data_IF_569182604891
#
_entry.id   IF_569182604891
#
_cell.length_a   1.000
_cell.length_b   1.000
_cell.length_c   1.000
_cell.angle_alpha   90.00
_cell.angle_beta   90.00
_cell.angle_gamma   90.00
#
_symmetry.space_group_name_H-M   'P 1'
#
loop_
_entity.id
_entity.type
_entity.pdbx_description
1 polymer ?
#
# COMPACT_ATOMS: atom_id res chain seq x y z
N UNK A 1 1.60 -30.46 9.40
CA UNK A 1 2.76 -29.18 10.03
C UNK A 1 1.95 -27.99 9.85
N UNK A 2 2.04 -26.87 10.02
CA UNK A 2 0.85 -25.90 10.33
C UNK A 2 2.34 -24.81 10.23
N UNK A 3 2.36 -24.07 8.80
CA UNK A 3 3.19 -22.90 8.97
C UNK A 3 2.47 -21.71 8.81
N UNK A 4 2.57 -21.51 10.28
CA UNK A 4 2.50 -19.84 11.06
C UNK A 4 3.15 -19.40 10.36
N UNK A 5 2.66 -18.80 9.17
CA UNK A 5 3.21 -17.14 8.62
C UNK A 5 3.67 -16.47 9.93
N UNK A 6 4.97 -16.32 10.02
CA UNK A 6 5.90 -15.16 10.72
C UNK A 6 5.40 -13.66 10.46
N UNK A 7 4.70 -13.00 11.50
CA UNK A 7 4.50 -11.84 11.48
C UNK A 7 5.54 -11.17 10.56
N UNK A 8 5.01 -10.74 9.41
CA UNK A 8 6.46 -9.76 8.62
C UNK A 8 6.44 -8.45 9.72
N UNK A 9 7.96 -8.60 10.51
CA UNK A 9 8.45 -7.12 11.09
C UNK A 9 8.83 -6.36 9.98
N UNK A 10 8.55 -5.23 10.11
CA UNK A 10 9.02 -3.97 9.32
C UNK A 10 10.40 -3.79 9.83
N UNK A 11 11.44 -3.91 8.56
CA UNK A 11 12.72 -3.06 9.06
C UNK A 11 12.67 -1.79 9.38
N UNK A 12 13.24 -1.72 10.80
CA UNK A 12 12.99 0.05 11.45
C UNK A 12 11.36 0.11 11.80
N UNK A 13 11.10 -0.21 13.02
CA UNK A 13 9.94 0.40 13.45
C UNK A 13 10.01 1.67 13.99
N UNK A 14 9.99 2.94 12.46
CA UNK A 14 9.13 3.70 12.70
C UNK A 14 7.38 3.28 13.46
N UNK A 15 7.48 3.67 14.52
CA UNK A 15 5.61 3.77 14.92
C UNK A 15 4.82 4.60 14.47
N UNK A 16 4.81 4.30 13.25
CA UNK A 16 3.63 4.85 12.26
C UNK A 16 1.89 5.12 12.97
N UNK A 17 1.72 5.96 12.82
CA UNK A 17 0.07 6.57 13.81
C UNK A 17 -0.66 5.77 13.72
N UNK A 18 -0.81 5.06 11.56
CA UNK A 18 -1.71 3.85 11.58
C UNK A 18 -0.95 2.79 11.47
N UNK A 19 0.30 2.33 11.45
CA UNK A 19 0.69 1.30 11.13
C UNK A 19 0.61 0.72 10.08
N UNK A 20 1.10 1.57 8.96
CA UNK A 20 0.47 1.32 7.38
C UNK A 20 2.01 2.24 7.23
N UNK A 21 2.82 1.47 6.17
CA UNK A 21 3.90 2.19 5.03
C UNK A 21 3.67 1.73 3.76
N UNK A 22 3.79 1.96 2.94
CA UNK A 22 3.95 2.27 1.51
C UNK A 22 5.05 2.27 0.93
N UNK A 23 5.54 2.18 -0.17
CA UNK A 23 6.35 1.92 -1.14
C UNK A 23 5.76 2.03 -2.90
N UNK A 24 6.14 2.86 -3.65
CA UNK A 24 5.91 2.59 -5.29
C UNK A 24 6.76 1.69 -5.71
N UNK A 25 6.02 1.09 -6.46
CA UNK A 25 6.75 0.03 -7.84
C UNK A 25 6.84 0.41 -8.97
N UNK A 26 7.85 0.45 -9.23
CA UNK A 26 8.01 1.33 -10.73
C UNK A 26 8.87 0.23 -11.73
N UNK A 27 8.93 -0.85 -11.13
CA UNK A 27 9.35 -2.62 -11.95
C UNK A 27 8.46 -2.33 -13.11
N UNK A 28 8.49 -3.25 -14.09
CA UNK A 28 8.00 -3.46 -14.88
C UNK A 28 7.02 -5.00 -14.97
N UNK A 29 7.51 -5.87 -13.70
CA UNK A 29 6.93 -6.89 -13.31
C UNK A 29 6.64 -6.74 -12.14
N UNK A 30 5.23 -7.55 -11.91
CA UNK A 30 4.97 -7.59 -9.82
C UNK A 30 6.32 -8.45 -9.75
N UNK A 31 6.28 -8.11 -8.34
CA UNK A 31 7.34 -9.08 -7.45
C UNK A 31 7.02 -10.34 -7.43
N UNK A 32 7.85 -11.44 -7.73
CA UNK A 32 7.71 -12.59 -7.64
C UNK A 32 8.13 -13.55 -5.96
N UNK A 33 8.44 -12.68 -5.31
CA UNK A 33 8.97 -12.92 -3.93
C UNK A 33 9.06 -11.63 -3.00
N UNK A 34 8.74 -11.90 -1.72
CA UNK A 34 9.06 -10.50 -0.68
C UNK A 34 10.70 -10.14 -0.70
N UNK A 35 11.45 -11.53 -1.25
CA UNK A 35 12.43 -10.56 -1.18
C UNK A 35 13.72 -9.83 -2.45
N UNK A 36 12.37 -9.32 -3.25
CA UNK A 36 12.49 -8.33 -4.07
C UNK A 36 12.33 -7.13 -4.01
N UNK A 37 11.27 -7.01 -2.30
CA UNK A 37 10.48 -5.98 -2.23
C UNK A 37 11.94 -5.26 -0.52
N UNK A 38 12.29 -4.37 -1.40
CA UNK A 38 13.24 -3.17 -0.63
C UNK A 38 12.89 -2.46 -0.06
N UNK A 39 12.18 -2.48 1.39
CA UNK A 39 11.58 -1.58 1.50
C UNK A 39 12.35 -0.69 2.89
N UNK A 40 13.85 0.03 1.81
CA UNK A 40 14.29 1.20 2.16
C UNK A 40 13.93 2.52 1.84
N UNK A 41 12.77 2.74 0.64
CA UNK A 41 12.28 3.75 0.08
C UNK A 41 10.43 4.16 0.96
N UNK A 42 10.09 3.22 1.80
CA UNK A 42 8.91 3.16 2.19
C UNK A 42 8.22 5.26 2.85
N UNK A 43 7.43 4.88 2.36
CA UNK A 43 6.63 6.36 3.18
C UNK A 43 5.34 5.93 4.09
N UNK A 44 5.78 6.95 5.30
CA UNK A 44 4.61 6.57 6.29
C UNK A 44 2.96 6.51 5.32
N UNK A 45 1.99 6.56 5.73
CA UNK A 45 0.67 6.53 5.37
C UNK A 45 0.07 7.17 6.41
N UNK A 46 -0.27 8.40 6.34
CA UNK A 46 -0.91 9.47 7.56
C UNK A 46 -2.24 9.12 7.38
N UNK A 47 -2.96 9.80 8.69
CA UNK A 47 -3.60 9.82 8.90
C UNK A 47 -4.82 10.88 9.13
N UNK A 48 -5.13 11.33 7.27
CA UNK A 48 -5.53 12.61 6.78
C UNK A 48 -6.88 12.16 6.18
N UNK A 49 -8.09 12.74 6.99
CA UNK A 49 -9.13 12.38 6.00
C UNK A 49 -9.80 10.81 6.27
N UNK A 50 -11.09 10.45 6.48
CA UNK A 50 -11.53 9.14 6.18
C UNK A 50 -10.33 8.05 6.23
N UNK A 51 -9.62 8.29 7.52
CA UNK A 51 -8.53 7.28 8.10
C UNK A 51 -7.22 7.32 7.39
N UNK A 52 -6.64 7.52 6.18
CA UNK A 52 -6.28 7.63 5.32
C UNK A 52 -5.13 9.09 4.80
N UNK A 53 -4.69 8.95 3.58
CA UNK A 53 -4.17 10.02 2.63
C UNK A 53 -3.84 9.79 1.04
N UNK A 54 -4.41 10.19 0.17
CA UNK A 54 -4.41 10.38 -1.11
C UNK A 54 -2.97 11.08 -1.67
N UNK A 55 -2.96 10.17 -2.85
CA UNK A 55 -1.32 10.32 -3.32
C UNK A 55 -1.65 10.42 -4.97
N UNK A 56 -0.84 10.97 -5.58
CA UNK A 56 -0.70 11.49 -6.90
C UNK A 56 0.36 10.38 -7.33
N UNK A 57 -0.04 9.59 -8.27
CA UNK A 57 0.45 8.34 -8.64
C UNK A 57 1.70 8.86 -9.26
N UNK A 58 2.76 8.46 -8.99
CA UNK A 58 4.10 8.69 -9.97
C UNK A 58 4.00 8.39 -11.35
N UNK A 59 4.30 8.79 -12.10
CA UNK A 59 4.10 8.74 -13.49
C UNK A 59 4.76 7.10 -13.99
N UNK A 60 5.86 6.85 -13.49
CA UNK A 60 6.52 5.37 -13.53
C UNK A 60 5.68 4.39 -12.78
N UNK A 61 5.51 4.42 -11.54
CA UNK A 61 4.61 3.77 -10.72
C UNK A 61 3.50 2.79 -11.82
N UNK A 62 3.25 1.29 -11.81
CA UNK A 62 2.82 0.35 -11.94
C UNK A 62 2.54 -0.50 -10.71
N UNK A 63 2.28 -0.28 -9.47
CA UNK A 63 2.04 -0.65 -8.14
C UNK A 63 2.14 0.02 -6.75
N UNK A 64 1.79 -0.41 -5.94
CA UNK A 64 2.03 0.06 -4.38
C UNK A 64 2.28 -0.62 -3.81
N UNK A 65 3.51 -1.10 -3.19
CA UNK A 65 3.68 -1.73 -2.24
C UNK A 65 3.33 -1.30 -0.45
N UNK A 66 1.91 -2.05 0.27
CA UNK A 66 1.65 -1.50 1.14
C UNK A 66 2.37 -2.66 2.41
N UNK A 67 2.23 -2.20 3.41
CA UNK A 67 2.66 -2.92 4.94
C UNK A 67 1.87 -2.36 5.64
N UNK A 68 1.22 -3.46 6.53
CA UNK A 68 0.45 -3.17 7.51
C UNK A 68 0.55 -3.82 9.16
N UNK A 69 0.87 -3.53 9.92
CA UNK A 69 1.01 -4.04 10.88
C UNK A 69 0.24 -3.94 12.29
N UNK A 70 -0.71 -2.89 12.24
CA UNK A 70 -1.83 -2.26 13.20
C UNK A 70 -3.48 -2.79 12.77
N UNK A 71 -3.64 -2.48 11.45
CA UNK A 71 -5.10 -2.95 11.42
C UNK A 71 -5.44 -2.97 9.71
N UNK A 72 -6.81 -3.64 9.64
CA UNK A 72 -7.14 -3.87 8.43
C UNK A 72 -6.74 -2.53 7.31
N UNK A 73 -6.13 -2.60 6.40
CA UNK A 73 -5.70 -1.21 5.44
C UNK A 73 -6.29 -1.55 3.97
N UNK A 74 -6.73 -0.08 3.32
CA UNK A 74 -7.51 -0.35 2.09
C UNK A 74 -6.50 0.20 1.18
N UNK A 75 -6.53 0.00 -0.22
CA UNK A 75 -6.09 0.57 -1.10
C UNK A 75 -7.25 0.97 -2.06
N UNK A 76 -7.32 2.44 -2.43
CA UNK A 76 -8.48 2.98 -3.96
C UNK A 76 -7.56 3.86 -4.73
N UNK A 77 -8.57 3.23 -5.85
CA UNK A 77 -7.81 4.26 -7.02
C UNK A 77 -8.05 4.50 -8.00
N UNK A 78 -8.68 6.19 -8.35
CA UNK A 78 -9.30 6.52 -9.69
C UNK A 78 -8.60 7.06 -10.49
N UNK A 79 -9.00 7.15 -11.78
CA UNK A 79 -8.39 7.79 -13.01
C UNK A 79 -8.40 9.24 -13.20
N UNK A 80 -9.17 9.92 -12.55
CA UNK A 80 -9.43 11.38 -12.54
C UNK A 80 -8.53 12.03 -11.52
N UNK A 81 -8.10 13.39 -11.61
CA UNK A 81 -7.26 13.70 -10.25
C UNK A 81 -8.60 14.63 -9.69
N UNK A 82 -9.72 14.47 -9.81
CA UNK A 82 -10.68 14.70 -8.78
C UNK A 82 -11.62 13.90 -8.06
N UNK A 83 -11.06 12.15 -7.82
CA UNK A 83 -11.74 11.53 -7.31
C UNK A 83 -12.81 11.39 -7.16
N UNK A 84 -13.24 11.56 -8.55
CA UNK A 84 -15.15 11.76 -9.23
C UNK A 84 -15.31 10.16 -9.49
N UNK A 85 -16.14 9.41 -9.33
CA UNK A 85 -16.93 8.45 -10.07
C UNK A 85 -16.19 6.72 -9.02
N UNK A 86 -16.87 5.72 -9.61
CA UNK A 86 -16.32 4.58 -8.99
C UNK A 86 -14.70 3.98 -9.02
N UNK A 87 -13.92 4.25 -8.07
CA UNK A 87 -13.35 3.27 -7.76
C UNK A 87 -12.90 2.43 -8.38
N UNK A 88 -11.60 1.80 -9.19
CA UNK A 88 -11.16 0.17 -10.06
C UNK A 88 -10.65 -0.16 -8.89
N UNK A 89 -9.94 -0.21 -8.21
CA UNK A 89 -9.68 -1.10 -7.17
C UNK A 89 -9.56 -0.81 -5.61
N UNK A 90 -10.85 -1.52 -4.87
CA UNK A 90 -10.75 -1.96 -3.51
C UNK A 90 -10.21 -2.55 -3.38
N UNK A 91 -8.93 -2.84 -2.65
CA UNK A 91 -8.57 -4.17 -1.90
C UNK A 91 -8.46 -3.78 -0.89
N UNK A 92 -8.68 -4.55 0.22
CA UNK A 92 -8.41 -4.91 1.95
C UNK A 92 -7.41 -5.74 1.95
N UNK A 93 -6.49 -5.55 2.97
CA UNK A 93 -5.40 -6.18 3.39
C UNK A 93 -5.21 -6.23 4.92
N UNK A 94 -5.22 -7.38 4.99
CA UNK A 94 -5.04 -7.77 7.11
C UNK A 94 -4.02 -6.77 7.44
N UNK A 95 -4.08 -6.89 8.58
CA UNK A 95 -2.59 -6.70 10.11
C UNK A 95 -1.53 -7.56 9.64
N UNK A 96 -0.82 -7.62 9.34
CA UNK A 96 0.59 -7.88 9.92
C UNK A 96 0.70 -8.24 8.37
N UNK A 97 0.82 -8.01 7.69
CA UNK A 97 1.18 -8.63 5.90
C UNK A 97 1.63 -7.50 5.10
N UNK A 98 1.87 -7.66 3.76
CA UNK A 98 2.38 -6.90 2.88
C UNK A 98 1.95 -7.19 1.77
N UNK A 99 1.59 -6.29 0.74
CA UNK A 99 0.48 -6.70 0.03
C UNK A 99 1.02 -6.31 -1.59
N UNK A 100 1.22 -6.36 -2.35
CA UNK A 100 1.19 -5.47 -3.98
C UNK A 100 0.42 -5.57 -4.17
N UNK A 101 -0.18 -4.17 -5.26
CA UNK A 101 -1.57 -3.64 -5.40
C UNK A 101 -1.33 -3.34 -6.98
N UNK A 102 -1.71 -3.51 -7.65
CA UNK A 102 -1.47 -3.33 -9.00
C UNK A 102 -2.36 -1.62 -9.19
N UNK A 103 -2.09 -1.41 -9.39
CA UNK A 103 -2.76 0.87 -9.81
C UNK A 103 -2.39 0.91 -10.85
N UNK A 104 -1.93 0.11 -11.91
CA UNK A 104 -2.53 0.55 -13.36
C UNK A 104 -2.52 1.81 -14.52
N UNK A 105 -3.31 2.52 -14.35
CA UNK A 105 -3.60 3.79 -15.27
C UNK A 105 -4.25 4.69 -14.11
N UNK A 106 -4.45 4.63 -12.94
CA UNK A 106 -5.05 5.89 -11.86
C UNK A 106 -4.09 6.79 -11.88
N UNK A 107 -4.66 7.94 -11.39
CA UNK A 107 -3.94 9.40 -11.48
C UNK A 107 -3.58 9.06 -9.75
N UNK A 108 -4.77 9.03 -9.21
CA UNK A 108 -4.81 8.77 -7.67
C UNK A 108 -4.90 7.76 -6.81
N UNK A 109 -4.37 7.82 -5.65
CA UNK A 109 -4.42 6.41 -5.18
C UNK A 109 -4.84 7.03 -3.34
N UNK A 110 -5.65 6.42 -3.15
CA UNK A 110 -6.07 6.04 -1.71
C UNK A 110 -5.41 5.09 -0.97
N UNK A 111 -4.65 5.29 0.58
CA UNK A 111 -3.89 4.28 1.17
C UNK A 111 -4.69 4.88 2.62
N UNK A 112 -5.40 3.75 3.45
CA UNK A 112 -5.75 3.96 4.51
C UNK A 112 -6.07 2.97 5.44
N UNK A 113 -6.61 2.94 6.39
CA UNK A 113 -7.34 2.11 7.20
C UNK A 113 -8.69 2.12 7.37
N UNK A 114 -9.82 0.40 7.66
CA UNK A 114 -11.25 0.61 7.40
C UNK A 114 -11.16 0.71 9.32
#
# INVERSE_FOLDING_TARGET
>A
MSLLASPYTLPDQKETELGIVAQWWTKNLFPQSLDEIDLKDFFEVKNVQDRGEYYDKPKDATGVILVSSKKLSVVAGWRNEKHEGPYQVYSEQEKDTIGFHFVGDTKVVFLGWI
#
